data_IF_174017931097
#
_entry.id   IF_174017931097
#
_cell.length_a   1.000
_cell.length_b   1.000
_cell.length_c   1.000
_cell.angle_alpha   90.00
_cell.angle_beta   90.00
_cell.angle_gamma   90.00
#
_symmetry.space_group_name_H-M   'P 1'
#
loop_
_entity.id
_entity.type
_entity.pdbx_description
1 polymer ?
#
# COMPACT_ATOMS: atom_id res chain seq x y z
N UNK A 1 -7.57 -2.06 12.71
CA UNK A 1 -7.31 -3.22 11.89
C UNK A 1 -6.76 -3.20 10.79
N UNK A 2 -5.53 -4.12 10.20
CA UNK A 2 -4.53 -3.46 9.52
C UNK A 2 -5.14 -3.85 8.09
N UNK A 3 -4.66 -3.23 7.10
CA UNK A 3 -5.23 -4.05 5.70
C UNK A 3 -3.59 -4.63 4.74
N UNK A 4 -3.27 -5.86 4.76
CA UNK A 4 -2.69 -6.37 3.65
C UNK A 4 -2.27 -5.65 2.10
N UNK A 5 -1.12 -5.08 1.54
CA UNK A 5 -1.21 -4.98 0.48
C UNK A 5 -0.43 -5.15 -0.13
N UNK A 6 0.21 -5.33 -1.64
CA UNK A 6 0.81 -5.39 -2.49
C UNK A 6 1.38 -4.21 -2.73
N UNK A 7 2.54 -3.85 -2.71
CA UNK A 7 2.83 -2.67 -3.49
C UNK A 7 3.52 -2.38 -4.76
N UNK A 8 3.07 -1.52 -5.55
CA UNK A 8 3.08 -1.79 -7.40
C UNK A 8 4.21 -0.86 -7.76
N UNK A 9 4.69 -0.01 -6.72
CA UNK A 9 5.59 1.12 -6.71
C UNK A 9 6.08 1.17 -5.69
N UNK A 10 7.82 1.88 -5.82
CA UNK A 10 8.39 1.80 -4.59
C UNK A 10 7.54 3.30 -3.67
N UNK A 11 7.85 2.58 -2.60
CA UNK A 11 6.66 4.33 -1.64
C UNK A 11 7.75 4.53 -0.77
N UNK A 12 8.63 5.26 -0.51
CA UNK A 12 9.16 5.90 0.32
C UNK A 12 8.63 5.76 1.59
N UNK A 13 10.02 5.17 2.69
CA UNK A 13 9.12 4.92 4.08
C UNK A 13 7.97 3.72 4.25
N UNK A 14 7.41 3.12 3.14
CA UNK A 14 6.88 2.15 3.69
C UNK A 14 7.09 1.14 2.74
N UNK A 15 7.57 0.90 1.94
CA UNK A 15 8.37 -0.31 0.95
C UNK A 15 8.78 0.04 -0.12
N UNK A 16 9.04 -1.47 -0.94
CA UNK A 16 9.28 -1.50 -2.40
C UNK A 16 8.46 -2.16 -3.31
N UNK A 17 8.54 -1.84 -4.80
CA UNK A 17 7.73 -2.58 -5.33
C UNK A 17 7.47 -4.11 -5.23
N UNK A 18 6.66 -4.93 -5.33
CA UNK A 18 6.78 -6.25 -4.86
C UNK A 18 6.68 -6.73 -3.05
N UNK A 19 6.74 -5.78 -2.04
CA UNK A 19 6.72 -5.67 -1.04
C UNK A 19 5.30 -5.94 -0.38
N UNK A 20 4.92 -7.04 0.33
CA UNK A 20 3.64 -7.14 1.18
C UNK A 20 3.97 -6.11 2.16
N UNK A 21 2.76 -5.14 2.71
CA UNK A 21 2.98 -4.61 3.66
C UNK A 21 1.88 -4.37 4.14
N UNK A 22 1.61 -3.57 5.85
CA UNK A 22 0.52 -4.01 6.19
C UNK A 22 0.43 -2.52 6.95
N UNK A 23 -0.71 -2.24 6.64
CA UNK A 23 -1.43 -0.63 6.54
C UNK A 23 -2.88 -0.06 7.21
N UNK A 24 -3.21 0.92 7.78
CA UNK A 24 -4.61 1.02 8.31
C UNK A 24 -5.60 1.42 6.74
N UNK A 25 -6.34 0.56 7.23
CA UNK A 25 -7.94 0.95 5.68
C UNK A 25 -7.91 1.86 5.11
N UNK A 26 -8.11 3.10 6.02
CA UNK A 26 -7.98 4.15 5.69
C UNK A 26 -7.07 4.59 4.39
N UNK A 27 -5.56 4.11 5.39
CA UNK A 27 -4.19 4.52 4.32
C UNK A 27 -4.62 4.30 2.83
N UNK A 28 -4.93 2.48 3.12
CA UNK A 28 -4.87 2.30 1.40
C UNK A 28 -5.31 2.69 0.90
N UNK A 29 -7.11 2.53 1.32
CA UNK A 29 -8.43 3.38 0.69
C UNK A 29 -7.82 4.57 -0.04
N UNK A 30 -7.47 5.34 1.18
CA UNK A 30 -7.14 6.97 0.55
C UNK A 30 -6.25 7.27 -0.40
N UNK A 31 -4.84 6.96 -0.35
CA UNK A 31 -3.70 6.96 -0.88
C UNK A 31 -3.36 5.75 -2.00
N UNK A 32 -3.03 4.67 -0.65
CA UNK A 32 -2.39 3.96 -2.37
C UNK A 32 -3.08 3.55 -2.88
N UNK A 33 -4.87 3.00 -3.20
CA UNK A 33 -5.43 2.21 -3.92
C UNK A 33 -5.73 3.34 -5.22
N UNK A 34 -6.02 4.95 -4.85
CA UNK A 34 -6.45 6.10 -5.49
C UNK A 34 -5.00 5.96 -6.62
N UNK A 35 -3.83 5.99 -6.08
CA UNK A 35 -2.91 6.24 -6.78
C UNK A 35 -2.33 5.59 -7.54
N UNK A 36 -3.00 4.21 -7.50
CA UNK A 36 -2.22 2.79 -7.56
C UNK A 36 -0.92 2.50 -7.38
N UNK A 37 -0.69 3.14 -5.99
CA UNK A 37 0.80 2.01 -5.27
C UNK A 37 0.80 0.78 -5.19
N UNK A 38 -0.40 0.53 -4.46
CA UNK A 38 -0.48 -1.02 -4.53
C UNK A 38 -1.96 -1.37 -4.68
N UNK A 39 -2.13 -2.95 -4.67
CA UNK A 39 -3.21 -3.80 -4.89
C UNK A 39 -3.65 -4.42 -3.40
N UNK A 40 -4.48 -4.52 -3.33
CA UNK A 40 -5.34 -5.83 -2.03
C UNK A 40 -4.62 -7.27 -2.32
#
# INVERSE_FOLDING_TARGET
>A
MAKEVILMEDVPGLGYTGDLVRVSPGYARNYLLPRNLAAP
#
